data_IF_135541975320
#
_entry.id   IF_135541975320
#
_cell.length_a   1.000
_cell.length_b   1.000
_cell.length_c   1.000
_cell.angle_alpha   90.00
_cell.angle_beta   90.00
_cell.angle_gamma   90.00
#
_symmetry.space_group_name_H-M   'P 1'
#
loop_
_entity.id
_entity.type
_entity.pdbx_description
1 polymer ?
#
# COMPACT_ATOMS: atom_id res chain seq x y z
N UNK A 1 32.59 -9.78 -41.60
CA UNK A 1 32.12 -10.22 -40.84
C UNK A 1 31.80 -9.40 -38.89
N UNK A 2 30.70 -8.99 -38.65
CA UNK A 2 30.92 -8.25 -37.26
C UNK A 2 31.19 -9.01 -35.91
N UNK A 3 32.55 -8.67 -35.62
CA UNK A 3 32.88 -9.40 -34.22
C UNK A 3 31.90 -8.98 -33.40
N UNK A 4 30.86 -10.40 -32.78
CA UNK A 4 30.22 -9.99 -31.79
C UNK A 4 31.39 -10.21 -30.31
N UNK A 5 31.51 -9.24 -29.78
CA UNK A 5 32.20 -8.50 -28.50
C UNK A 5 31.33 -9.21 -27.54
N UNK A 6 31.69 -10.68 -26.28
CA UNK A 6 30.69 -11.07 -25.45
C UNK A 6 30.53 -10.00 -24.54
N UNK A 7 29.39 -10.06 -23.95
CA UNK A 7 29.19 -8.99 -22.65
C UNK A 7 29.74 -9.14 -21.86
N UNK A 8 30.84 -8.33 -21.28
CA UNK A 8 31.61 -8.17 -20.17
C UNK A 8 30.80 -9.02 -18.98
N UNK A 9 31.76 -9.69 -18.26
CA UNK A 9 31.04 -9.95 -16.97
C UNK A 9 30.26 -9.17 -16.07
N UNK A 10 30.44 -7.86 -15.95
CA UNK A 10 30.66 -6.85 -15.63
C UNK A 10 28.86 -6.40 -16.09
N UNK A 11 28.42 -6.17 -16.92
CA UNK A 11 27.43 -5.77 -17.59
C UNK A 11 26.63 -7.01 -17.69
N UNK A 12 26.55 -8.42 -17.39
CA UNK A 12 25.57 -9.31 -16.54
C UNK A 12 25.30 -8.91 -15.17
N UNK A 13 26.76 -8.92 -14.38
CA UNK A 13 26.08 -8.43 -13.22
C UNK A 13 25.48 -7.20 -12.66
N UNK A 14 25.45 -5.98 -13.77
CA UNK A 14 24.10 -5.35 -13.76
C UNK A 14 23.20 -5.55 -13.61
N UNK A 15 22.92 -6.03 -14.60
CA UNK A 15 21.76 -7.00 -15.64
C UNK A 15 20.96 -7.56 -14.10
N UNK A 16 21.71 -8.22 -13.99
CA UNK A 16 21.31 -9.01 -12.94
C UNK A 16 20.99 -8.60 -11.75
N UNK A 17 21.74 -7.61 -11.02
CA UNK A 17 21.23 -6.31 -10.08
C UNK A 17 19.80 -5.20 -9.99
N UNK A 18 19.85 -5.32 -11.30
CA UNK A 18 18.63 -4.43 -12.23
C UNK A 18 17.09 -5.36 -12.13
N UNK A 19 17.83 -6.30 -12.78
CA UNK A 19 16.39 -7.25 -12.82
C UNK A 19 15.83 -7.83 -11.19
N UNK A 20 17.07 -7.86 -10.13
CA UNK A 20 16.59 -8.31 -8.54
C UNK A 20 16.14 -7.22 -8.52
N UNK A 21 16.04 -5.96 -8.61
CA UNK A 21 16.00 -4.45 -7.85
C UNK A 21 14.53 -4.38 -8.66
N UNK A 22 14.09 -4.95 -9.77
CA UNK A 22 12.57 -4.60 -10.16
C UNK A 22 12.00 -5.99 -9.98
N UNK A 23 12.52 -7.15 -10.07
CA UNK A 23 11.45 -8.27 -8.74
C UNK A 23 11.30 -7.83 -7.68
N UNK A 24 11.82 -7.12 -6.62
CA UNK A 24 12.04 -6.83 -5.31
C UNK A 24 10.25 -5.68 -5.73
N UNK A 25 10.39 -4.74 -6.78
CA UNK A 25 9.64 -3.49 -6.95
C UNK A 25 8.09 -4.17 -7.13
N UNK A 26 8.76 -5.16 -8.11
CA UNK A 26 7.18 -5.97 -8.54
C UNK A 26 6.79 -6.95 -7.36
N UNK A 27 7.24 -7.34 -6.93
CA UNK A 27 7.01 -9.11 -6.14
C UNK A 27 6.10 -8.62 -4.60
N UNK A 28 5.31 -7.77 -4.93
CA UNK A 28 4.18 -7.79 -4.21
C UNK A 28 2.70 -7.89 -5.24
N UNK A 29 2.40 -8.33 -6.02
CA UNK A 29 1.75 -7.58 -6.79
C UNK A 29 0.54 -9.24 -6.74
N UNK A 30 0.04 -9.46 -5.92
CA UNK A 30 -1.27 -10.46 -5.24
C UNK A 30 -2.19 -10.47 -6.47
N UNK A 31 -3.17 -11.59 -6.65
CA UNK A 31 -3.98 -11.42 -7.56
C UNK A 31 -5.00 -10.44 -7.19
N UNK A 32 -5.64 -9.74 -7.97
CA UNK A 32 -6.20 -8.32 -8.27
C UNK A 32 -7.65 -9.38 -8.28
N UNK A 33 -8.07 -9.36 -7.00
CA UNK A 33 -9.50 -9.71 -6.67
C UNK A 33 -10.48 -8.34 -6.22
N UNK A 34 -11.74 -8.90 -6.66
CA UNK A 34 -12.21 -7.57 -6.58
C UNK A 34 -12.27 -7.24 -4.82
N UNK A 35 -12.21 -6.01 -4.41
CA UNK A 35 -11.75 -5.42 -2.91
C UNK A 35 -12.81 -6.92 -1.60
N UNK A 36 -12.41 -6.43 -0.72
CA UNK A 36 -13.05 -7.54 0.15
C UNK A 36 -14.52 -7.05 0.42
N UNK A 37 -15.36 -8.48 0.20
CA UNK A 37 -16.45 -8.22 0.46
C UNK A 37 -16.96 -8.58 1.80
N UNK A 38 -18.24 -8.18 2.56
CA UNK A 38 -18.86 -8.90 3.65
C UNK A 38 -19.76 -9.61 3.53
N UNK A 39 -18.96 -11.49 4.02
CA UNK A 39 -19.51 -12.30 3.31
C UNK A 39 -20.77 -12.97 4.55
N UNK A 40 -20.34 -12.07 5.49
CA UNK A 40 -20.97 -12.62 6.94
C UNK A 40 -20.58 -12.01 8.04
N UNK A 41 -22.19 -11.98 9.17
CA UNK A 41 -21.80 -11.38 10.01
C UNK A 41 -22.88 -12.30 11.28
N UNK A 42 -22.38 -11.60 12.42
CA UNK A 42 -22.97 -12.72 13.30
C UNK A 42 -22.96 -11.77 14.88
N UNK A 43 -23.97 -10.57 14.79
CA UNK A 43 -25.52 -11.40 14.24
C UNK A 43 -25.50 -10.95 12.84
N UNK A 44 -26.75 -11.53 11.87
CA UNK A 44 -26.83 -11.54 10.78
C UNK A 44 -27.45 -9.71 10.95
N UNK A 45 -27.32 -8.96 9.46
CA UNK A 45 -28.58 -8.04 9.46
C UNK A 45 -29.61 -8.15 9.36
N UNK A 46 -30.55 -7.09 10.17
CA UNK A 46 -31.84 -7.40 10.85
C UNK A 46 -32.09 -8.40 11.80
N UNK A 47 -31.41 -9.01 12.28
CA UNK A 47 -31.54 -10.10 13.38
C UNK A 47 -32.01 -9.17 14.70
N UNK A 48 -32.83 -9.82 15.03
CA UNK A 48 -33.92 -9.46 16.59
C UNK A 48 -33.18 -10.79 17.04
N UNK A 49 -32.48 -9.85 18.35
CA UNK A 49 -31.83 -10.69 19.52
C UNK A 49 -32.97 -10.97 20.76
N UNK A 50 -33.12 -12.37 21.57
CA UNK A 50 -34.00 -12.47 22.90
C UNK A 50 -33.25 -11.55 23.67
N UNK A 51 -31.65 -11.73 23.60
CA UNK A 51 -30.81 -10.90 24.73
C UNK A 51 -29.65 -10.38 23.95
N UNK A 52 -28.63 -9.69 24.61
CA UNK A 52 -27.78 -8.69 24.23
C UNK A 52 -26.51 -9.99 23.53
N UNK A 53 -26.09 -9.83 22.75
CA UNK A 53 -24.65 -10.92 22.23
C UNK A 53 -23.55 -10.52 22.60
N UNK A 54 -22.49 -11.29 23.21
CA UNK A 54 -20.90 -10.61 23.88
C UNK A 54 -20.23 -10.47 22.98
N UNK A 55 -20.71 -10.84 21.38
CA UNK A 55 -19.47 -10.36 20.57
C UNK A 55 -20.66 -9.70 19.15
N UNK A 56 -20.22 -9.12 18.44
CA UNK A 56 -19.99 -8.86 16.81
C UNK A 56 -18.85 -9.89 16.37
N UNK A 57 -19.05 -9.97 15.06
CA UNK A 57 -18.26 -11.13 14.49
C UNK A 57 -18.74 -10.38 13.25
N UNK A 58 -17.66 -9.87 12.17
CA UNK A 58 -17.87 -10.21 10.46
C UNK A 58 -16.68 -10.57 9.93
N UNK A 59 -17.19 -11.60 9.15
CA UNK A 59 -16.72 -12.30 7.86
C UNK A 59 -16.34 -11.67 6.55
N UNK A 60 -15.33 -11.57 6.24
CA UNK A 60 -15.16 -11.00 4.58
C UNK A 60 -14.77 -12.24 4.06
N UNK A 61 -14.52 -11.68 2.76
CA UNK A 61 -14.09 -12.62 1.18
C UNK A 61 -12.62 -12.78 1.26
N UNK A 62 -11.69 -11.77 2.06
CA UNK A 62 -10.24 -11.72 1.78
C UNK A 62 -9.75 -11.29 2.93
N UNK A 63 -8.87 -11.21 3.09
CA UNK A 63 -8.11 -10.48 4.86
C UNK A 63 -8.00 -9.31 4.81
N UNK A 64 -8.52 -8.92 5.76
CA UNK A 64 -8.68 -7.30 6.17
C UNK A 64 -7.83 -6.85 7.10
N UNK A 65 -7.30 -5.73 7.08
CA UNK A 65 -6.68 -5.04 8.25
C UNK A 65 -7.11 -4.06 8.90
N UNK A 66 -7.26 -3.93 9.93
CA UNK A 66 -8.34 -2.53 11.03
C UNK A 66 -7.22 -2.14 11.86
N UNK A 67 -7.27 -0.68 12.05
CA UNK A 67 -7.57 -0.16 13.34
C UNK A 67 -8.21 0.11 14.92
N UNK A 68 -7.49 0.75 15.66
CA UNK A 68 -8.72 0.47 16.96
C UNK A 68 -9.80 1.03 16.53
N UNK A 69 -10.48 1.86 15.89
CA UNK A 69 -11.28 2.69 15.44
C UNK A 69 -12.67 2.19 14.26
N UNK A 70 -11.84 1.19 13.81
CA UNK A 70 -12.17 0.42 12.45
C UNK A 70 -13.60 -0.32 12.43
N UNK A 71 -14.07 -0.70 13.87
CA UNK A 71 -14.98 -1.46 14.12
C UNK A 71 -16.16 -0.64 15.38
N UNK A 72 -17.03 0.07 15.09
CA UNK A 72 -18.10 0.51 15.89
C UNK A 72 -19.34 -0.65 15.88
N UNK A 73 -19.89 -0.56 17.39
CA UNK A 73 -21.31 -0.57 17.45
C UNK A 73 -22.09 0.26 18.69
N UNK A 74 -23.02 0.91 17.55
CA UNK A 74 -23.31 1.71 18.32
C UNK A 74 -25.18 1.50 19.25
N UNK A 75 -24.99 2.29 20.33
CA UNK A 75 -26.38 1.87 21.31
C UNK A 75 -27.49 2.13 20.40
N UNK A 76 -29.10 1.97 20.69
CA UNK A 76 -30.18 2.61 20.37
C UNK A 76 -30.13 4.38 20.53
N UNK A 77 -28.96 4.41 21.34
CA UNK A 77 -28.60 6.29 21.79
C UNK A 77 -27.84 6.65 21.23
N UNK A 78 -27.22 6.09 20.23
CA UNK A 78 -25.94 6.70 19.50
C UNK A 78 -24.67 6.62 20.16
N UNK A 79 -24.79 5.48 21.34
CA UNK A 79 -23.15 5.23 22.22
C UNK A 79 -22.26 4.33 21.89
N UNK A 80 -21.17 4.01 21.77
CA UNK A 80 -20.44 3.40 21.87
C UNK A 80 -20.05 2.06 22.50
N UNK A 81 -21.00 0.83 22.17
CA UNK A 81 -20.77 -0.01 23.01
C UNK A 81 -19.52 -1.52 23.28
N UNK A 82 -18.94 -1.01 21.88
CA UNK A 82 -17.36 -2.03 22.42
C UNK A 82 -16.67 -1.24 22.52
N UNK A 83 -15.82 -1.50 23.78
CA UNK A 83 -15.26 -0.91 24.67
C UNK A 83 -13.34 -1.07 23.73
N UNK A 84 -13.36 -2.18 23.62
CA UNK A 84 -12.24 -2.74 23.06
C UNK A 84 -12.18 -2.65 21.79
N UNK A 85 -10.54 -2.12 21.44
CA UNK A 85 -10.99 -2.31 19.54
C UNK A 85 -11.09 -4.20 18.79
N UNK A 86 -11.70 -3.47 17.75
CA UNK A 86 -11.31 -4.97 17.05
C UNK A 86 -10.21 -6.29 16.62
N UNK A 87 -10.67 -7.54 16.84
CA UNK A 87 -9.34 -8.48 17.28
C UNK A 87 -9.76 -9.17 15.79
N UNK A 88 -8.98 -10.26 15.28
CA UNK A 88 -8.69 -10.95 14.42
C UNK A 88 -9.46 -12.02 15.43
N UNK A 89 -10.36 -12.84 14.80
CA UNK A 89 -10.65 -14.04 15.27
C UNK A 89 -10.43 -15.30 15.20
N UNK A 90 -10.85 -16.46 15.77
CA UNK A 90 -9.84 -18.12 15.16
C UNK A 90 -9.14 -18.07 14.70
N UNK A 91 -7.90 -17.47 15.07
CA UNK A 91 -6.96 -17.50 13.72
C UNK A 91 -7.11 -17.27 12.50
N UNK A 92 -8.18 -16.62 11.74
CA UNK A 92 -8.25 -15.57 10.48
C UNK A 92 -7.90 -14.50 10.25
N UNK A 93 -7.55 -14.20 9.23
CA UNK A 93 -7.18 -12.79 8.90
C UNK A 93 -7.75 -12.00 7.82
N UNK A 94 -9.09 -12.48 7.65
CA UNK A 94 -10.24 -12.41 6.99
C UNK A 94 -11.67 -12.26 8.08
N UNK A 95 -11.44 -12.56 9.68
CA UNK A 95 -12.38 -12.56 10.48
C UNK A 95 -12.02 -11.21 11.45
N UNK A 96 -13.49 -10.60 12.04
CA UNK A 96 -13.04 -9.26 12.41
C UNK A 96 -14.12 -9.43 13.48
N UNK A 97 -13.88 -9.47 15.22
CA UNK A 97 -14.13 -9.38 16.22
C UNK A 97 -14.20 -8.44 17.11
N UNK A 98 -14.96 -7.80 17.94
CA UNK A 98 -15.42 -7.11 18.78
C UNK A 98 -16.43 -7.67 19.90
N UNK A 99 -15.90 -6.90 21.51
CA UNK A 99 -16.54 -7.77 22.47
C UNK A 99 -17.37 -6.51 22.67
N UNK A 100 -18.67 -7.02 22.76
CA UNK A 100 -19.90 -5.42 23.67
C UNK A 100 -19.89 -5.87 25.08
N UNK A 101 -20.17 -4.32 25.83
CA UNK A 101 -20.66 -4.29 27.07
C UNK A 101 -21.42 -4.87 27.40
N UNK A 102 -21.49 -5.62 28.68
CA UNK A 102 -22.53 -6.05 29.30
C UNK A 102 -24.09 -5.31 29.78
N UNK A 103 -25.07 -5.87 29.61
CA UNK A 103 -26.34 -5.07 29.81
C UNK A 103 -26.40 -4.62 28.81
N UNK A 104 -26.27 -4.58 27.95
CA UNK A 104 -27.36 -3.89 26.73
C UNK A 104 -28.54 -3.58 26.53
N UNK A 105 -28.86 -1.96 26.62
CA UNK A 105 -30.32 -1.86 26.72
C UNK A 105 -31.31 -2.30 25.05
N UNK A 106 -32.25 -2.52 25.31
CA UNK A 106 -32.96 -3.14 24.35
C UNK A 106 -33.71 -2.18 22.97
N UNK A 107 -33.59 -2.87 22.25
CA UNK A 107 -33.31 -1.61 20.80
C UNK A 107 -32.24 -1.87 19.43
N UNK A 108 -32.33 -1.40 18.67
CA UNK A 108 -31.91 -1.20 17.72
C UNK A 108 -29.95 -1.07 17.64
N UNK A 109 -29.68 -1.62 17.05
CA UNK A 109 -27.35 -1.38 17.56
C UNK A 109 -27.38 -1.14 15.91
N UNK A 110 -26.67 -0.35 16.16
CA UNK A 110 -26.05 -0.24 14.61
C UNK A 110 -24.19 -0.40 14.54
N UNK A 111 -23.91 -1.97 13.46
CA UNK A 111 -22.76 -2.18 13.55
C UNK A 111 -21.79 -0.93 12.07
N UNK A 112 -21.04 -0.61 12.81
CA UNK A 112 -20.33 0.89 11.51
C UNK A 112 -18.79 -0.17 11.08
N UNK A 113 -18.24 -0.35 10.35
CA UNK A 113 -17.19 -0.63 10.18
C UNK A 113 -16.28 -0.18 8.72
N UNK A 114 -14.77 -0.17 9.14
CA UNK A 114 -14.06 0.63 7.72
C UNK A 114 -12.77 -0.02 8.01
N UNK A 115 -13.04 -0.78 6.82
CA UNK A 115 -11.15 -2.13 7.02
C UNK A 115 -10.47 -2.01 5.65
N UNK A 116 -9.65 -2.55 5.84
CA UNK A 116 -7.98 -2.20 4.66
C UNK A 116 -8.53 -3.93 4.09
N UNK A 117 -9.04 -3.83 2.72
CA UNK A 117 -8.53 -5.05 1.96
C UNK A 117 -7.10 -5.27 1.46
N UNK A 118 -6.60 -7.19 1.12
CA UNK A 118 -5.61 -7.45 1.39
C UNK A 118 -4.87 -6.64 -0.06
N UNK A 119 -5.83 -6.16 -0.82
CA UNK A 119 -4.90 -5.30 -2.17
C UNK A 119 -4.63 -4.22 -1.74
N UNK A 120 -5.17 -3.47 -0.23
CA UNK A 120 -4.97 -1.84 0.04
C UNK A 120 -6.08 -1.27 -0.05
N UNK A 121 -6.94 -1.48 -0.66
CA UNK A 121 -8.47 -0.76 -0.62
C UNK A 121 -8.77 -0.37 0.75
N UNK A 122 -9.51 0.67 1.17
CA UNK A 122 -10.21 0.89 2.16
C UNK A 122 -11.82 0.45 1.76
N UNK A 123 -12.47 -0.47 2.47
CA UNK A 123 -14.16 -0.89 2.23
C UNK A 123 -14.77 -0.33 4.00
N UNK A 124 -16.21 0.03 3.66
CA UNK A 124 -16.58 0.90 4.68
C UNK A 124 -18.26 -0.28 4.45
N UNK A 125 -18.96 -0.45 5.12
CA UNK A 125 -20.19 -0.46 5.50
C UNK A 125 -20.84 -0.18 7.08
N UNK A 126 -21.98 -0.62 6.71
CA UNK A 126 -22.71 -0.36 8.38
C UNK A 126 -24.00 -1.53 8.45
N UNK A 127 -24.33 -1.96 8.90
CA UNK A 127 -25.83 -2.74 9.10
C UNK A 127 -26.20 -2.65 10.79
N UNK A 128 -27.73 -3.33 10.67
CA UNK A 128 -28.30 -2.52 11.99
C UNK A 128 -29.02 -4.48 12.60
N UNK A 129 -28.71 -4.62 14.12
CA UNK A 129 -29.06 -5.99 14.49
C UNK A 129 -30.10 -4.90 15.60
N UNK A 130 -30.93 -5.83 16.58
CA UNK A 130 -31.68 -5.38 17.56
C UNK A 130 -31.82 -6.11 18.54
N UNK A 131 -32.16 -5.98 19.49
CA UNK A 131 -31.97 -6.66 21.26
C UNK A 131 -33.46 -6.35 21.67
N UNK A 132 -34.04 -6.84 22.17
CA UNK A 132 -35.97 -7.71 22.50
C UNK A 132 -36.52 -6.89 21.40
N UNK A 133 -36.45 -5.72 20.98
CA UNK A 133 -37.28 -5.41 20.15
C UNK A 133 -36.96 -4.51 19.19
N UNK A 134 -37.01 -3.89 18.10
CA UNK A 134 -36.65 -3.21 17.05
C UNK A 134 -36.97 -1.45 17.59
N UNK A 135 -36.03 -0.33 17.39
CA UNK A 135 -36.50 0.98 17.83
C UNK A 135 -37.25 1.56 17.13
N UNK A 136 -38.16 2.25 17.16
CA UNK A 136 -39.06 2.82 17.01
C UNK A 136 -38.51 3.93 15.66
N UNK A 137 -37.64 4.65 16.06
CA UNK A 137 -36.62 5.45 14.96
C UNK A 137 -35.79 4.11 14.19
N UNK A 138 -35.60 4.63 13.28
CA UNK A 138 -34.47 3.88 12.08
C UNK A 138 -33.57 4.88 12.24
N UNK A 139 -32.21 4.47 12.09
CA UNK A 139 -30.95 4.83 12.29
C UNK A 139 -30.77 5.40 10.62
N UNK A 140 -30.21 6.09 10.05
CA UNK A 140 -29.68 6.18 8.98
C UNK A 140 -28.45 6.26 9.05
N UNK A 141 -27.85 4.98 8.24
CA UNK A 141 -27.09 4.73 7.90
C UNK A 141 -26.56 5.36 7.01
N UNK A 142 -25.11 6.54 7.21
CA UNK A 142 -24.78 7.39 5.73
C UNK A 142 -24.30 6.45 5.00
N UNK A 143 -24.67 6.67 3.64
CA UNK A 143 -23.84 5.46 3.01
C UNK A 143 -22.82 6.77 1.84
N UNK A 144 -21.94 7.12 3.12
CA UNK A 144 -20.62 7.81 1.62
C UNK A 144 -19.70 6.98 1.51
N UNK A 145 -19.50 6.76 -0.26
CA UNK A 145 -18.27 5.92 -0.62
C UNK A 145 -17.19 6.44 0.33
N UNK A 146 -16.15 5.44 0.25
CA UNK A 146 -14.86 5.91 0.68
C UNK A 146 -13.88 6.82 0.00
N UNK A 147 -14.55 6.41 -1.30
CA UNK A 147 -13.54 7.12 -2.31
C UNK A 147 -14.16 8.53 -2.74
N UNK A 148 -15.19 9.15 -2.33
CA UNK A 148 -16.01 10.59 -2.29
C UNK A 148 -15.13 11.55 -1.51
N UNK A 149 -13.97 11.39 -0.37
CA UNK A 149 -13.18 12.32 0.02
C UNK A 149 -12.09 12.71 -0.55
N UNK A 150 -11.69 13.94 -0.75
CA UNK A 150 -10.47 14.63 -1.36
C UNK A 150 -9.17 13.88 -1.16
N UNK A 151 -8.71 13.06 -0.24
CA UNK A 151 -7.66 12.70 0.47
C UNK A 151 -8.03 11.31 -0.44
N UNK A 152 -9.10 10.34 -0.87
CA UNK A 152 -9.34 9.20 -1.72
C UNK A 152 -9.06 9.49 -3.06
N UNK A 153 -8.96 11.00 -3.59
CA UNK A 153 -8.57 11.28 -5.03
C UNK A 153 -7.70 11.38 -5.19
N UNK A 154 -6.79 12.16 -3.83
CA UNK A 154 -5.20 12.55 -3.96
C UNK A 154 -4.81 11.22 -3.53
N UNK A 155 -4.75 10.33 -3.35
CA UNK A 155 -4.24 8.85 -3.11
C UNK A 155 -4.38 8.33 -4.50
N UNK A 156 -5.45 7.83 -5.05
CA UNK A 156 -5.75 7.59 -6.46
C UNK A 156 -4.63 8.49 -7.43
N UNK A 157 -4.62 9.67 -7.17
CA UNK A 157 -3.58 10.38 -8.07
C UNK A 157 -2.19 10.28 -8.27
N UNK A 158 -1.69 10.32 -6.72
CA UNK A 158 -0.51 9.57 -6.84
C UNK A 158 -0.22 8.34 -6.94
N UNK A 159 -0.77 7.07 -6.27
CA UNK A 159 -1.36 5.93 -7.12
C UNK A 159 -0.36 5.49 -8.84
N UNK A 160 -1.61 6.66 -9.58
CA UNK A 160 -1.36 6.58 -10.59
C UNK A 160 -0.03 7.26 -11.43
N UNK A 161 0.02 8.47 -11.01
CA UNK A 161 1.79 8.70 -10.71
C UNK A 161 2.79 7.93 -10.55
N UNK A 162 2.75 7.22 -9.47
CA UNK A 162 3.56 6.04 -8.78
C UNK A 162 3.49 5.15 -10.03
N UNK A 163 3.07 4.44 -10.66
CA UNK A 163 2.79 3.29 -11.61
C UNK A 163 2.93 3.95 -13.01
N UNK A 164 2.91 5.19 -13.04
CA UNK A 164 3.67 6.23 -14.59
C UNK A 164 4.73 5.82 -14.32
N UNK A 165 5.47 6.39 -13.11
CA UNK A 165 6.70 6.82 -12.88
C UNK A 165 7.93 5.18 -13.05
N UNK A 166 7.28 4.49 -12.32
CA UNK A 166 7.51 2.67 -12.34
C UNK A 166 7.37 2.23 -14.03
N UNK A 167 6.92 2.92 -14.66
CA UNK A 167 6.66 2.17 -16.26
C UNK A 167 7.65 3.13 -16.84
N UNK A 168 7.55 4.24 -16.95
CA UNK A 168 8.78 4.69 -17.63
C UNK A 168 10.13 4.47 -16.82
N UNK A 169 10.18 4.16 -15.69
CA UNK A 169 11.63 3.57 -15.28
C UNK A 169 12.12 2.45 -15.68
N UNK A 170 10.98 1.05 -15.46
CA UNK A 170 11.14 0.02 -15.86
C UNK A 170 11.54 -0.08 -17.66
N UNK A 171 10.71 0.96 -18.40
CA UNK A 171 10.76 0.77 -20.00
C UNK A 171 11.77 1.62 -20.07
N UNK A 172 12.46 2.37 -19.70
CA UNK A 172 13.55 3.13 -20.49
C UNK A 172 15.21 2.02 -19.69
N UNK A 173 14.57 1.91 -18.76
CA UNK A 173 15.77 0.77 -18.04
C UNK A 173 16.31 -0.93 -18.89
N UNK A 174 14.84 -0.98 -19.38
CA UNK A 174 14.67 -2.43 -20.38
C UNK A 174 15.16 -2.05 -21.21
N UNK A 175 14.18 -0.67 -22.37
CA UNK A 175 15.00 -0.09 -23.63
C UNK A 175 16.46 0.05 -23.41
N UNK A 176 17.33 0.56 -22.69
CA UNK A 176 18.99 0.63 -22.67
C UNK A 176 19.81 -0.91 -22.43
N UNK A 177 19.04 -1.93 -22.04
CA UNK A 177 19.74 -3.14 -21.33
C UNK A 177 19.74 -4.04 -22.58
N UNK A 178 18.30 -3.92 -23.35
CA UNK A 178 18.11 -5.00 -24.55
C UNK A 178 18.24 -4.70 -25.76
N UNK A 179 17.55 -2.88 -25.81
CA UNK A 179 18.00 -2.86 -27.16
C UNK A 179 18.65 -2.10 -27.49
N UNK A 180 19.23 -1.03 -26.67
CA UNK A 180 20.46 0.14 -26.82
C UNK A 180 20.98 0.29 -25.68
N UNK A 181 22.53 -0.42 -25.39
CA UNK A 181 22.87 -0.08 -23.98
C UNK A 181 24.01 1.41 -24.29
N UNK A 182 24.21 1.50 -25.50
CA UNK A 182 25.17 2.90 -25.87
C UNK A 182 23.96 3.85 -25.61
N UNK A 183 22.58 3.97 -25.49
CA UNK A 183 21.89 5.07 -25.15
C UNK A 183 21.67 5.27 -23.27
N UNK A 184 22.16 4.49 -22.91
CA UNK A 184 22.46 4.93 -21.53
C UNK A 184 23.75 6.14 -21.51
N UNK A 185 24.07 6.11 -22.23
CA UNK A 185 24.81 7.78 -22.23
C UNK A 185 24.38 9.34 -22.72
N UNK A 186 23.18 8.88 -23.10
CA UNK A 186 22.28 9.67 -24.09
C UNK A 186 21.82 10.60 -22.97
N UNK A 187 21.94 11.95 -22.98
CA UNK A 187 21.05 12.85 -22.24
C UNK A 187 19.52 12.57 -22.27
N UNK A 188 18.39 12.73 -23.22
CA UNK A 188 16.95 12.52 -22.97
C UNK A 188 16.87 11.02 -22.35
N UNK A 189 17.77 10.14 -22.32
CA UNK A 189 17.32 8.84 -21.91
C UNK A 189 17.46 8.82 -20.09
N UNK A 190 19.00 9.62 -20.01
CA UNK A 190 18.69 9.81 -18.31
C UNK A 190 18.03 10.97 -17.68
N UNK A 191 17.42 11.56 -18.69
CA UNK A 191 16.38 12.03 -17.70
C UNK A 191 15.29 11.87 -17.95
N UNK A 192 14.87 10.84 -19.03
CA UNK A 192 13.50 9.80 -18.92
C UNK A 192 14.17 8.97 -17.23
N UNK A 193 15.09 8.40 -17.10
CA UNK A 193 15.34 7.96 -16.22
C UNK A 193 15.26 8.56 -15.08
N UNK A 194 15.55 9.69 -14.56
CA UNK A 194 15.87 10.60 -13.51
C UNK A 194 14.19 11.20 -13.00
N UNK A 195 13.54 11.43 -14.15
CA UNK A 195 11.97 11.58 -14.01
C UNK A 195 11.03 10.64 -13.97
N UNK A 196 11.09 9.25 -13.92
CA UNK A 196 10.19 8.04 -13.21
C UNK A 196 11.06 8.03 -12.09
N UNK A 197 12.23 8.02 -11.60
CA UNK A 197 12.54 7.34 -10.76
C UNK A 197 12.30 8.83 -9.45
N UNK A 198 12.14 10.01 -10.11
CA UNK A 198 12.06 11.32 -9.26
C UNK A 198 9.86 11.12 -8.71
N UNK A 199 9.41 10.91 -10.07
CA UNK A 199 8.17 10.71 -10.34
C UNK A 199 7.55 9.75 -8.98
N UNK A 200 8.61 8.21 -9.09
CA UNK A 200 7.85 7.13 -8.10
C UNK A 200 8.73 6.85 -6.82
N UNK A 201 9.50 7.93 -6.24
CA UNK A 201 9.76 8.39 -5.03
C UNK A 201 9.12 9.10 -4.54
N UNK A 202 8.42 10.34 -4.94
CA UNK A 202 7.79 11.56 -4.62
C UNK A 202 6.63 11.08 -4.16
N UNK A 203 5.99 10.44 -5.46
CA UNK A 203 4.85 9.60 -4.83
C UNK A 203 4.27 8.71 -4.27
N UNK A 204 5.51 7.62 -4.23
CA UNK A 204 5.64 6.95 -2.85
C UNK A 204 5.59 7.87 -1.63
N UNK A 205 6.94 9.06 -1.56
CA UNK A 205 6.53 9.38 -0.20
C UNK A 205 5.21 9.96 -0.28
N UNK A 206 4.42 10.79 -0.95
CA UNK A 206 3.28 11.01 -0.54
C UNK A 206 1.94 10.34 -0.21
N UNK A 207 2.01 8.74 -1.14
CA UNK A 207 1.37 7.86 -0.88
C UNK A 207 1.45 7.36 0.64
N UNK A 208 2.66 7.22 1.62
CA UNK A 208 2.58 7.16 3.13
C UNK A 208 1.63 8.21 3.78
N UNK A 209 2.58 9.40 3.51
CA UNK A 209 1.92 10.22 4.19
C UNK A 209 0.55 10.57 4.20
N UNK A 210 -0.03 10.34 2.84
CA UNK A 210 -1.70 9.99 2.76
C UNK A 210 -2.58 9.07 3.03
N UNK A 211 -1.79 7.46 3.71
CA UNK A 211 -2.05 6.19 4.03
C UNK A 211 -3.54 6.17 5.29
N UNK A 212 -2.76 6.89 6.13
CA UNK A 212 -3.27 6.58 6.86
C UNK A 212 -4.70 7.68 7.36
N UNK A 213 -4.64 9.03 6.39
CA UNK A 213 -6.20 9.80 6.26
C UNK A 213 -7.12 8.72 5.44
N UNK A 214 -6.38 8.61 4.17
CA UNK A 214 -6.88 7.48 2.95
C UNK A 214 -7.57 5.94 4.27
N UNK A 215 -7.01 5.63 5.02
CA UNK A 215 -7.61 4.15 5.59
C UNK A 215 -8.59 4.68 6.41
N UNK A 216 -8.65 5.96 7.04
CA UNK A 216 -9.29 6.39 8.04
C UNK A 216 -10.82 7.30 7.84
N UNK A 217 -10.86 7.61 6.60
CA UNK A 217 -11.69 8.83 6.10
C UNK A 217 -11.50 10.12 7.11
N UNK A 218 -10.36 10.02 7.46
CA UNK A 218 -9.91 11.33 7.64
C UNK A 218 -9.72 12.78 6.85
N UNK A 219 -9.49 13.92 7.94
CA UNK A 219 -9.06 15.19 6.55
C UNK A 219 -7.52 15.02 6.17
N UNK A 220 -7.53 15.82 5.06
CA UNK A 220 -5.89 16.45 4.63
C UNK A 220 -5.02 16.58 5.51
N UNK A 221 -6.01 17.41 7.17
CA UNK A 221 -4.89 18.09 7.93
C UNK A 221 -4.38 16.81 8.55
N UNK A 222 -4.93 15.54 8.70
CA UNK A 222 -4.30 14.31 9.50
C UNK A 222 -3.19 14.07 8.99
N UNK A 223 -2.38 14.20 7.92
CA UNK A 223 -1.26 13.86 6.82
C UNK A 223 -0.06 14.42 8.29
N UNK A 224 -0.65 15.56 9.19
CA UNK A 224 0.83 15.81 10.41
C UNK A 224 0.43 15.35 11.19
N UNK A 225 -0.83 14.51 11.65
CA UNK A 225 -0.43 13.45 13.05
C UNK A 225 0.60 12.42 12.44
N UNK A 226 2.06 12.68 14.02
CA UNK A 226 2.37 11.85 13.52
C UNK A 226 2.31 10.48 14.49
N UNK A 227 1.13 10.70 15.30
CA UNK A 227 0.85 9.40 15.64
C UNK A 227 0.08 8.55 14.88
N UNK A 228 -0.46 8.80 14.31
CA UNK A 228 -1.06 8.47 12.78
C UNK A 228 -0.12 7.77 11.85
N UNK A 229 0.96 8.59 11.31
CA UNK A 229 2.07 8.28 10.74
C UNK A 229 2.68 6.81 11.01
N UNK A 230 3.00 7.07 12.69
CA UNK A 230 3.76 5.96 13.46
C UNK A 230 3.11 4.66 12.91
N UNK A 231 1.56 4.89 13.41
CA UNK A 231 1.11 3.54 13.12
C UNK A 231 0.99 2.87 11.52
N UNK A 232 1.11 3.89 10.78
CA UNK A 232 0.74 3.51 9.25
C UNK A 232 2.10 3.26 8.89
N UNK A 233 3.23 3.57 9.45
CA UNK A 233 4.25 2.85 9.13
C UNK A 233 4.44 1.72 9.97
N UNK A 234 4.29 1.23 10.66
CA UNK A 234 4.35 -0.49 11.48
C UNK A 234 3.00 -1.29 10.64
N UNK A 235 2.13 -0.71 9.80
CA UNK A 235 1.11 -1.27 9.17
C UNK A 235 1.58 -1.97 7.85
N UNK A 236 1.35 -3.30 8.01
CA UNK A 236 1.63 -3.60 6.26
C UNK A 236 1.70 -2.92 5.14
N UNK A 237 1.11 -2.15 5.02
CA UNK A 237 0.86 -1.12 3.40
C UNK A 237 1.54 -0.13 3.56
N UNK A 238 2.13 0.49 4.71
CA UNK A 238 3.21 1.49 4.94
C UNK A 238 4.13 0.68 5.25
N UNK A 239 4.69 -0.19 5.50
CA UNK A 239 6.12 -0.57 5.89
C UNK A 239 6.71 -0.91 4.23
N UNK A 240 5.76 -1.74 3.14
CA UNK A 240 5.76 -1.94 1.73
C UNK A 240 6.04 -0.62 1.01
N UNK A 241 5.50 0.82 1.40
CA UNK A 241 5.91 1.90 0.51
C UNK A 241 7.41 2.32 1.18
N UNK A 242 7.70 2.21 2.65
CA UNK A 242 8.92 2.44 3.41
C UNK A 242 9.97 1.32 2.64
N UNK A 243 9.97 0.27 2.48
CA UNK A 243 10.71 -0.48 1.85
C UNK A 243 10.96 -0.14 0.52
N UNK A 244 9.94 0.23 -0.12
CA UNK A 244 10.01 0.84 -1.79
C UNK A 244 10.85 2.15 -1.74
N UNK A 245 10.69 3.19 -0.54
CA UNK A 245 11.88 4.05 -0.73
C UNK A 245 12.94 3.45 -0.09
N UNK A 246 13.52 2.91 0.49
CA UNK A 246 14.61 2.32 0.77
C UNK A 246 15.31 1.50 -0.57
N UNK A 247 14.59 0.45 -1.17
CA UNK A 247 14.95 -0.02 -2.55
C UNK A 247 15.33 1.16 -3.72
N UNK A 248 14.63 2.20 -3.93
CA UNK A 248 14.81 3.35 -4.79
C UNK A 248 15.94 4.14 -3.94
N UNK A 249 15.82 4.08 -2.88
CA UNK A 249 17.39 5.10 -2.37
C UNK A 249 18.96 4.25 -2.41
N UNK A 250 18.45 3.25 -2.21
CA UNK A 250 19.68 2.11 -2.70
C UNK A 250 20.05 1.53 -4.04
N UNK A 251 19.11 1.62 -4.57
CA UNK A 251 19.17 1.84 -5.83
C UNK A 251 19.94 2.87 -6.65
N UNK A 252 19.78 4.62 -6.02
CA UNK A 252 20.44 5.43 -6.81
C UNK A 252 21.97 5.16 -6.13
N UNK A 253 22.33 4.99 -4.86
CA UNK A 253 23.66 4.98 -3.91
C UNK A 253 24.35 3.94 -5.07
N UNK A 254 23.73 2.50 -5.60
CA UNK A 254 24.22 1.35 -6.29
C UNK A 254 24.60 1.99 -7.83
N UNK A 255 24.03 2.38 -8.65
CA UNK A 255 24.00 3.25 -9.55
C UNK A 255 25.25 4.08 -9.57
N UNK A 256 25.16 5.28 -8.91
CA UNK A 256 26.31 6.49 -8.61
C UNK A 256 27.60 5.85 -8.48
N UNK A 257 27.91 4.64 -7.51
CA UNK A 257 29.02 3.93 -7.16
C UNK A 257 29.56 3.37 -8.51
N UNK A 258 28.73 2.14 -9.09
CA UNK A 258 29.03 2.26 -10.13
C UNK A 258 29.47 3.04 -11.28
N UNK A 259 28.67 4.51 -11.81
CA UNK A 259 29.61 5.46 -12.40
C UNK A 259 30.64 6.09 -12.31
N UNK A 260 31.02 5.97 -11.37
CA UNK A 260 32.44 6.66 -10.29
C UNK A 260 33.57 5.83 -10.47
N UNK A 261 33.73 4.65 -10.90
CA UNK A 261 35.11 3.74 -10.77
C UNK A 261 35.63 3.81 -11.92
N UNK A 262 37.00 4.69 -12.36
CA UNK A 262 37.90 5.09 -13.52
C UNK A 262 37.94 3.70 -14.16
N UNK A 263 38.14 4.20 -15.72
CA UNK A 263 38.72 3.04 -16.15
C UNK A 263 40.39 2.34 -15.82
N UNK A 264 40.54 1.19 -15.96
CA UNK A 264 41.36 0.64 -15.51
C UNK A 264 42.96 1.55 -16.71
N UNK A 265 43.36 2.09 -16.18
CA UNK A 265 45.31 2.69 -17.36
C UNK A 265 45.18 1.57 -18.38
N UNK A 266 44.69 1.83 -19.66
CA UNK A 266 44.86 0.78 -20.96
C UNK A 266 46.23 0.17 -21.05
N UNK A 267 46.61 -0.91 -21.18
CA UNK A 267 48.37 -1.34 -21.13
C UNK A 267 48.60 -0.69 -22.42
N UNK A 268 49.39 0.61 -22.08
CA UNK A 268 50.17 1.27 -23.17
C UNK A 268 51.01 2.67 -22.67
N UNK A 269 51.72 2.43 -22.05
CA UNK A 269 52.40 3.62 -21.83
C UNK A 269 54.26 2.50 -21.46
N UNK A 270 55.11 3.37 -22.65
CA UNK A 270 57.03 2.51 -21.91
C UNK A 270 57.30 1.59 -22.84
N UNK A 271 58.61 1.82 -24.01
CA UNK A 271 58.98 2.45 -24.19
C UNK A 271 59.92 2.49 -25.52
N UNK A 272 59.78 3.18 -26.52
CA UNK A 272 61.01 3.50 -27.50
C UNK A 272 61.98 3.76 -26.91
N UNK A 273 62.90 2.86 -26.77
CA UNK A 273 64.62 3.54 -26.78
C UNK A 273 65.14 2.87 -27.90
N UNK A 274 65.86 4.47 -28.33
CA UNK A 274 66.71 4.64 -29.22
C UNK A 274 67.35 3.90 -30.39
N UNK A 275 67.46 3.57 -31.79
CA UNK A 275 68.42 3.35 -32.42
C UNK A 275 69.04 4.19 -33.26
N UNK A 276 70.94 3.67 -33.35
CA UNK A 276 71.15 4.38 -34.21
C UNK A 276 71.57 5.62 -34.47
#
# INVERSE_FOLDING_TARGET
MPSGTLPTRRSSALLVLVASLFALLLGGAGPAFAHAGLSGSDPADGAVLKAGPQYVTLTFTESVGFSDDSLRVLSPKNERVNPRPAQHADGKDNTARVELSGGLPKGSYTVAWRVVSADGHPISGAFVFSVGQPSETAAVVATGSPDDTAVARLHGAFRYLAYSGLALLLGAAAFVLLCWPAAGAVRPVRRTLAVGWAALTASTAALLLLRGPYEAAAPLTSVFDLAQLGRTATGRPGAALIVRLVLLALGAVLLRRWGRRPDAPGPGARVRLSGA
#
